data_IF_325441679340
#
_entry.id   IF_325441679340
#
_cell.length_a   1.000
_cell.length_b   1.000
_cell.length_c   1.000
_cell.angle_alpha   90.00
_cell.angle_beta   90.00
_cell.angle_gamma   90.00
#
_symmetry.space_group_name_H-M   'P 1'
#
loop_
_entity.id
_entity.type
_entity.pdbx_description
1 polymer ?
#
# COMPACT_ATOMS: atom_id res chain seq x y z
N UNK A 1 -3.48 21.03 5.01
CA UNK A 1 -4.11 20.54 5.99
C UNK A 1 -4.35 19.44 6.89
N UNK A 2 -3.82 19.07 7.92
CA UNK A 2 -3.69 18.09 8.86
C UNK A 2 -5.47 18.39 9.35
N UNK A 3 -5.76 16.48 8.91
CA UNK A 3 -7.23 16.54 9.11
C UNK A 3 -6.79 15.29 10.44
N UNK A 4 -7.72 15.78 11.26
CA UNK A 4 -7.81 15.06 12.63
C UNK A 4 -8.21 13.06 12.68
N UNK A 5 -6.76 12.57 11.85
CA UNK A 5 -6.98 11.26 10.94
C UNK A 5 -6.72 10.06 12.56
N UNK A 6 -8.49 9.54 12.44
CA UNK A 6 -8.60 8.85 13.13
C UNK A 6 -7.52 7.72 13.56
N UNK A 7 -7.01 7.16 14.55
CA UNK A 7 -5.94 6.47 14.73
C UNK A 7 -6.38 5.09 14.01
N UNK A 8 -5.63 4.93 13.06
CA UNK A 8 -5.99 3.15 12.44
C UNK A 8 -6.70 2.23 13.37
N UNK A 9 -7.98 1.28 12.86
CA UNK A 9 -8.07 0.14 13.67
C UNK A 9 -7.70 -0.58 13.17
N UNK A 10 -6.73 -2.19 13.99
CA UNK A 10 -6.34 -3.10 13.81
C UNK A 10 -6.34 -4.06 14.89
N UNK A 11 -6.03 -5.52 14.41
CA UNK A 11 -6.33 -6.56 15.07
C UNK A 11 -4.81 -7.24 15.00
N UNK A 12 -4.66 -7.48 16.11
CA UNK A 12 -3.29 -8.49 16.28
C UNK A 12 -3.36 -10.04 16.50
N UNK A 13 -3.46 -10.69 14.82
CA UNK A 13 -3.68 -11.63 15.16
C UNK A 13 -2.33 -13.24 15.77
N UNK A 14 -2.15 -13.83 16.54
CA UNK A 14 -0.70 -14.29 16.89
C UNK A 14 -0.76 -15.51 15.74
N UNK A 15 0.19 -15.85 15.87
CA UNK A 15 0.79 -17.38 15.15
C UNK A 15 -0.36 -18.43 15.06
N UNK A 16 -0.93 -18.41 16.13
CA UNK A 16 -1.99 -19.48 16.77
C UNK A 16 -3.35 -19.14 15.49
N UNK A 17 -3.56 -18.00 14.87
CA UNK A 17 -4.46 -17.70 13.91
C UNK A 17 -5.38 -16.82 14.70
N UNK A 18 -5.59 -16.62 16.05
CA UNK A 18 -6.05 -16.21 17.38
C UNK A 18 -5.69 -14.57 17.48
N UNK A 19 -6.87 -14.20 17.78
CA UNK A 19 -7.23 -12.55 17.91
C UNK A 19 -6.70 -12.12 19.49
N UNK A 20 -6.02 -10.90 19.66
CA UNK A 20 -5.19 -10.39 20.80
C UNK A 20 -6.83 -9.47 21.50
N UNK A 21 -7.18 -10.00 22.19
CA UNK A 21 -8.57 -9.82 23.02
C UNK A 21 -8.57 -9.24 24.38
N UNK A 22 -8.88 -8.24 24.95
CA UNK A 22 -9.22 -8.14 26.97
C UNK A 22 -10.71 -8.77 27.21
N UNK A 23 -10.55 -9.46 28.38
CA UNK A 23 -11.75 -9.16 29.33
C UNK A 23 -11.46 -8.90 31.06
N UNK A 24 -12.47 -7.46 31.23
CA UNK A 24 -11.80 -7.10 32.12
C UNK A 24 -10.93 -6.28 31.98
N UNK A 25 -9.59 -6.51 32.55
CA UNK A 25 -8.16 -5.54 32.23
C UNK A 25 -6.84 -7.03 31.71
N UNK A 26 -7.46 -7.87 31.99
CA UNK A 26 -6.03 -9.23 31.36
C UNK A 26 -6.27 -9.07 29.90
N UNK A 27 -5.26 -9.28 29.11
CA UNK A 27 -4.99 -9.37 27.79
C UNK A 27 -5.07 -11.16 27.36
N UNK A 28 -5.25 -11.76 26.51
CA UNK A 28 -5.24 -12.99 26.00
C UNK A 28 -5.08 -13.00 24.48
N UNK A 29 -4.71 -13.75 23.77
CA UNK A 29 -4.64 -14.42 22.18
C UNK A 29 -5.33 -15.85 21.99
N UNK A 30 -6.80 -15.39 22.28
CA UNK A 30 -7.77 -17.20 21.54
C UNK A 30 -9.10 -16.37 21.30
N UNK A 31 -9.17 -15.04 20.91
CA UNK A 31 -10.66 -14.79 20.34
C UNK A 31 -10.56 -15.19 18.99
N UNK A 32 -11.63 -15.25 18.52
CA UNK A 32 -11.45 -15.98 16.67
C UNK A 32 -12.20 -14.75 16.69
N UNK A 33 -12.97 -14.10 17.20
CA UNK A 33 -13.34 -12.66 16.25
C UNK A 33 -12.42 -11.48 16.40
N UNK A 34 -12.60 -10.68 15.14
CA UNK A 34 -11.70 -9.97 15.28
C UNK A 34 -11.77 -8.89 16.02
N UNK A 35 -10.69 -8.40 16.65
CA UNK A 35 -10.89 -7.21 18.14
C UNK A 35 -10.34 -5.88 17.59
N UNK A 36 -10.67 -4.88 17.63
CA UNK A 36 -10.32 -3.63 17.35
C UNK A 36 -9.59 -2.85 18.36
N UNK A 37 -8.21 -2.21 18.10
CA UNK A 37 -7.17 -1.58 18.47
C UNK A 37 -7.03 -0.58 18.08
N UNK A 38 -7.29 1.00 18.44
CA UNK A 38 -6.72 1.78 17.78
C UNK A 38 -5.36 1.78 17.86
N UNK A 39 -4.32 2.14 16.63
CA UNK A 39 -3.21 2.33 16.73
C UNK A 39 -2.80 3.87 16.62
N UNK A 40 -2.09 4.09 17.85
CA UNK A 40 -1.28 5.49 17.89
C UNK A 40 0.02 5.34 17.77
N UNK A 41 0.48 6.75 17.19
CA UNK A 41 1.80 6.67 16.57
C UNK A 41 2.43 7.42 17.30
N UNK A 42 3.71 7.93 18.22
CA UNK A 42 4.09 8.40 18.97
C UNK A 42 5.50 8.96 17.98
N UNK A 43 5.46 10.78 18.55
CA UNK A 43 6.99 11.36 17.79
C UNK A 43 8.14 10.48 17.89
N UNK A 44 9.05 9.90 18.95
CA UNK A 44 9.62 8.89 19.42
C UNK A 44 9.70 7.85 18.04
N UNK A 45 8.48 7.58 17.41
CA UNK A 45 8.70 6.00 16.30
C UNK A 45 8.02 4.73 16.90
N UNK A 46 7.62 5.12 18.25
CA UNK A 46 6.77 4.09 19.40
C UNK A 46 5.34 4.06 18.89
N UNK A 47 4.65 2.77 18.94
CA UNK A 47 3.15 3.18 18.56
C UNK A 47 2.62 1.76 20.23
N UNK A 48 1.24 2.14 20.07
CA UNK A 48 0.55 2.29 21.00
C UNK A 48 -0.50 1.47 20.75
N UNK A 49 -1.42 0.71 21.55
CA UNK A 49 -2.89 0.33 21.13
C UNK A 49 -3.91 0.81 22.49
N UNK A 50 -5.09 1.23 21.99
CA UNK A 50 -6.39 1.60 22.78
C UNK A 50 -7.13 0.84 22.13
N UNK A 51 -8.15 0.26 23.44
CA UNK A 51 -9.36 -0.48 23.37
C UNK A 51 -10.47 0.79 22.99
N UNK A 52 -11.76 0.55 22.58
CA UNK A 52 -12.66 0.86 22.58
C UNK A 52 -13.65 2.03 23.22
N UNK A 53 -12.74 2.01 24.71
CA UNK A 53 -12.88 2.93 25.86
C UNK A 53 -11.49 4.08 26.35
N UNK A 54 -11.04 4.20 24.80
CA UNK A 54 -9.86 4.77 25.21
C UNK A 54 -8.92 4.20 26.22
N UNK A 55 -8.69 2.89 26.16
CA UNK A 55 -7.40 2.33 27.23
C UNK A 55 -6.42 1.99 27.04
N UNK A 56 -5.61 2.36 27.04
CA UNK A 56 -4.40 2.28 26.53
C UNK A 56 -3.65 0.40 27.27
N UNK A 57 -3.75 -0.59 26.36
CA UNK A 57 -2.60 -1.55 26.41
C UNK A 57 -1.23 -1.21 27.03
N UNK A 58 -0.67 -1.62 28.18
CA UNK A 58 -0.12 -1.67 28.74
C UNK A 58 0.73 -2.39 29.15
N UNK A 59 2.26 -2.46 29.63
CA UNK A 59 3.15 -4.20 30.23
C UNK A 59 3.25 -3.60 31.64
N UNK A 60 3.40 -4.41 32.68
CA UNK A 60 3.61 -4.45 33.67
C UNK A 60 5.07 -5.39 34.01
N UNK A 61 5.55 -4.33 35.22
CA UNK A 61 7.04 -4.69 35.54
C UNK A 61 7.26 -6.56 35.24
N UNK A 62 6.57 -7.41 35.32
CA UNK A 62 6.70 -9.18 35.78
C UNK A 62 6.07 -8.92 34.25
N UNK A 63 6.01 -8.54 33.35
CA UNK A 63 5.16 -9.22 31.69
C UNK A 63 4.25 -9.17 31.50
N UNK A 64 3.42 -8.87 32.44
CA UNK A 64 1.56 -9.24 32.33
C UNK A 64 1.28 -7.91 31.23
N UNK A 65 0.30 -8.08 30.11
CA UNK A 65 -0.63 -7.58 29.36
C UNK A 65 -1.57 -6.85 30.00
N UNK A 66 -1.93 -5.69 30.21
CA UNK A 66 -3.30 -5.46 30.86
C UNK A 66 -3.68 -4.11 30.27
N UNK A 67 -5.21 -3.93 30.12
CA UNK A 67 -5.62 -2.36 29.86
C UNK A 67 -6.43 -1.76 30.72
N UNK A 68 -5.12 -0.85 31.27
CA UNK A 68 -6.01 -0.23 32.50
C UNK A 68 -5.28 1.36 32.48
N UNK A 69 -4.15 1.62 31.72
CA UNK A 69 -4.08 3.21 31.57
C UNK A 69 -4.71 4.12 30.43
N UNK A 70 -5.54 5.36 31.73
CA UNK A 70 -5.97 6.11 30.62
C UNK A 70 -5.24 7.66 29.80
N UNK A 71 -4.25 7.25 29.73
CA UNK A 71 -2.94 8.31 29.75
C UNK A 71 -1.64 7.31 29.29
N UNK A 72 -1.14 8.22 27.85
CA UNK A 72 0.05 7.38 27.14
C UNK A 72 1.25 7.70 28.17
N UNK A 73 2.33 6.40 28.70
CA UNK A 73 2.80 6.16 29.36
C UNK A 73 4.24 5.95 29.08
N UNK A 74 5.26 5.26 29.47
CA UNK A 74 6.31 4.40 28.89
C UNK A 74 6.12 2.76 28.88
N UNK A 75 4.99 2.58 29.53
CA UNK A 75 4.48 1.17 29.62
C UNK A 75 3.44 0.92 28.36
N UNK A 76 3.19 1.84 28.09
CA UNK A 76 2.40 2.03 26.95
C UNK A 76 2.61 1.73 25.85
N UNK A 77 4.25 1.76 25.69
CA UNK A 77 4.73 2.03 24.28
C UNK A 77 5.07 0.94 23.57
N UNK A 78 5.28 0.53 22.34
CA UNK A 78 5.90 -0.52 21.89
C UNK A 78 6.61 0.12 20.46
N UNK A 79 7.82 -0.67 20.42
CA UNK A 79 8.76 -0.87 19.34
C UNK A 79 8.30 -1.70 18.41
N UNK A 80 7.45 -1.51 17.23
CA UNK A 80 7.13 -2.41 16.19
C UNK A 80 8.25 -2.76 15.23
N UNK A 81 8.77 -4.16 15.25
CA UNK A 81 9.56 -4.73 14.35
C UNK A 81 9.18 -5.57 13.50
N UNK A 82 9.65 -5.23 11.67
CA UNK A 82 8.75 -5.81 10.80
C UNK A 82 9.79 -7.46 11.10
N UNK A 83 8.82 -7.81 10.21
CA UNK A 83 9.73 -9.74 10.23
C UNK A 83 10.04 -9.53 8.29
N UNK A 84 10.67 -10.77 7.95
CA UNK A 84 10.79 -10.97 6.87
C UNK A 84 9.40 -11.60 6.24
N UNK A 85 8.37 -12.58 7.09
CA UNK A 85 7.76 -12.93 6.54
C UNK A 85 6.12 -11.96 6.89
N UNK A 86 5.95 -10.93 6.66
CA UNK A 86 4.70 -10.11 6.76
C UNK A 86 4.52 -9.91 8.26
N UNK A 87 5.09 -10.30 8.96
CA UNK A 87 4.68 -10.22 10.46
C UNK A 87 5.11 -9.20 10.89
N UNK A 88 4.85 -8.76 12.20
CA UNK A 88 5.42 -7.87 12.91
C UNK A 88 5.96 -8.50 14.44
N UNK A 89 6.80 -7.98 15.44
CA UNK A 89 6.42 -8.15 17.11
C UNK A 89 6.91 -6.75 17.02
N UNK A 90 6.42 -7.09 18.43
CA UNK A 90 6.12 -6.09 19.44
C UNK A 90 6.94 -6.23 20.52
N UNK A 91 7.84 -5.08 20.96
CA UNK A 91 8.86 -4.55 21.89
C UNK A 91 8.69 -3.96 22.85
N UNK A 92 8.18 -4.33 24.04
CA UNK A 92 7.85 -3.13 24.71
C UNK A 92 8.97 -2.31 25.18
N UNK A 93 8.40 -1.06 26.21
CA UNK A 93 9.72 -0.42 26.83
C UNK A 93 10.38 -0.82 28.03
N UNK A 94 10.13 -2.34 27.94
CA UNK A 94 11.04 -2.84 29.24
C UNK A 94 11.76 -3.93 28.21
N UNK A 95 12.23 -3.99 26.84
CA UNK A 95 13.25 -4.19 25.75
C UNK A 95 12.85 -5.74 25.94
N UNK A 96 11.55 -6.27 26.15
CA UNK A 96 10.88 -7.62 26.17
C UNK A 96 9.72 -7.51 25.28
N UNK A 97 9.88 -8.67 24.20
CA UNK A 97 8.92 -8.76 22.94
C UNK A 97 8.15 -9.78 23.97
N UNK A 98 6.71 -8.98 23.45
CA UNK A 98 5.24 -9.78 23.25
C UNK A 98 5.16 -10.83 22.89
N UNK A 99 4.64 -12.33 23.81
CA UNK A 99 4.21 -13.22 22.96
C UNK A 99 3.16 -14.20 23.18
N UNK A 100 2.79 -14.66 22.40
CA UNK A 100 1.11 -15.04 22.46
C UNK A 100 1.96 -16.80 22.85
N UNK A 101 1.45 -17.67 23.69
CA UNK A 101 1.02 -18.48 23.73
C UNK A 101 -0.09 -19.58 23.36
N UNK A 102 -0.08 -20.69 23.25
CA UNK A 102 -0.61 -21.76 22.37
C UNK A 102 -2.31 -21.71 23.18
N UNK A 103 -2.33 -21.83 24.70
CA UNK A 103 -3.10 -21.46 25.45
C UNK A 103 -4.17 -20.17 25.60
N UNK A 104 -3.28 -19.12 24.74
CA UNK A 104 -3.89 -17.87 24.53
C UNK A 104 -2.98 -16.95 25.98
N UNK A 105 -2.38 -17.45 26.15
CA UNK A 105 -1.66 -16.61 27.22
C UNK A 105 -1.03 -15.23 26.40
N UNK A 106 -0.91 -14.39 27.02
CA UNK A 106 0.56 -13.07 26.75
C UNK A 106 0.64 -12.63 27.37
N UNK A 107 2.49 -12.61 26.81
CA UNK A 107 3.00 -11.82 28.00
C UNK A 107 4.18 -11.22 26.98
N UNK A 108 4.77 -10.00 27.84
CA UNK A 108 6.40 -9.13 27.61
C UNK A 108 7.42 -9.94 28.07
N UNK A 109 7.84 -11.28 28.11
CA UNK A 109 8.95 -11.73 28.76
C UNK A 109 10.28 -12.28 28.03
N UNK A 110 9.95 -12.38 26.68
CA UNK A 110 11.31 -12.79 25.83
C UNK A 110 12.57 -11.72 25.65
N UNK A 111 13.56 -12.09 25.54
CA UNK A 111 14.65 -11.08 25.36
C UNK A 111 14.99 -10.91 23.94
N UNK A 112 14.44 -12.39 22.67
CA UNK A 112 14.57 -12.04 21.81
C UNK A 112 13.41 -12.47 20.96
N UNK A 113 13.40 -12.00 19.31
CA UNK A 113 11.67 -12.63 18.90
C UNK A 113 12.04 -13.78 18.48
N UNK A 114 10.96 -14.55 19.16
CA UNK A 114 10.44 -16.14 18.53
C UNK A 114 9.00 -15.88 17.73
N UNK A 115 9.26 -17.02 16.88
CA UNK A 115 7.83 -17.40 16.49
C UNK A 115 6.58 -16.64 17.66
N UNK A 116 6.99 -17.42 18.17
CA UNK A 116 5.55 -16.56 19.19
C UNK A 116 5.60 -15.21 19.90
N UNK A 117 6.37 -14.66 19.41
CA UNK A 117 6.79 -12.86 19.61
C UNK A 117 6.02 -12.15 18.07
N UNK A 118 5.33 -12.84 17.16
CA UNK A 118 5.06 -12.32 15.75
C UNK A 118 3.72 -12.46 15.87
N UNK A 119 3.10 -11.28 14.98
CA UNK A 119 1.75 -11.39 15.05
C UNK A 119 1.61 -10.71 13.14
N UNK A 120 0.21 -11.34 12.95
CA UNK A 120 -0.01 -10.38 11.90
C UNK A 120 -0.92 -9.31 12.19
N UNK A 121 -0.54 -8.08 11.83
CA UNK A 121 -1.35 -6.91 12.31
C UNK A 121 -2.13 -6.75 10.91
N UNK A 122 -3.79 -7.47 11.14
CA UNK A 122 -4.95 -7.12 10.47
C UNK A 122 -5.39 -5.61 10.20
N UNK A 123 -5.15 -5.14 9.59
CA UNK A 123 -5.95 -4.02 9.16
C UNK A 123 -7.56 -4.19 9.55
N UNK A 124 -8.29 -3.13 10.25
CA UNK A 124 -9.75 -3.75 9.88
C UNK A 124 -10.67 -2.67 8.94
N UNK A 125 -11.31 -2.86 8.34
CA UNK A 125 -12.16 -1.43 7.86
C UNK A 125 -12.97 -0.86 9.21
N UNK A 126 -12.27 -0.02 9.71
CA UNK A 126 -12.86 1.29 10.16
C UNK A 126 -13.37 2.08 9.22
N UNK A 127 -14.58 2.78 9.97
CA UNK A 127 -15.32 3.34 8.49
C UNK A 127 -14.48 5.05 8.33
N UNK A 128 -13.73 5.24 7.55
CA UNK A 128 -13.44 6.08 6.62
C UNK A 128 -12.35 5.82 5.02
N UNK A 129 -12.37 4.40 4.56
CA UNK A 129 -11.23 4.60 4.13
C UNK A 129 -12.65 3.57 2.58
N UNK A 130 -11.98 3.55 1.72
CA UNK A 130 -12.27 3.05 0.27
C UNK A 130 -10.70 1.55 0.04
N UNK A 131 -11.11 0.50 -0.12
CA UNK A 131 -10.14 -0.25 -0.83
C UNK A 131 -10.68 -0.87 -2.05
N UNK A 132 -9.52 -0.68 -2.86
CA UNK A 132 -10.18 -2.08 -4.11
C UNK A 132 -10.35 -3.55 -3.73
N UNK A 133 -11.14 -4.18 -4.67
CA UNK A 133 -10.65 -5.48 -4.97
C UNK A 133 -9.65 -6.31 -5.52
N UNK A 134 -8.66 -5.54 -6.07
CA UNK A 134 -8.01 -5.92 -6.59
C UNK A 134 -6.82 -7.06 -5.93
N UNK A 135 -6.90 -8.27 -6.76
CA UNK A 135 -5.74 -9.47 -6.08
C UNK A 135 -4.25 -9.02 -4.80
N UNK A 136 -3.68 -8.36 -5.57
CA UNK A 136 -2.27 -7.66 -4.92
C UNK A 136 -2.51 -6.55 -4.19
N UNK A 137 -3.65 -6.14 -4.02
CA UNK A 137 -3.37 -4.59 -3.77
C UNK A 137 -3.17 -5.16 -2.18
N UNK A 138 -2.93 -6.21 -1.58
CA UNK A 138 -2.18 -6.14 0.27
C UNK A 138 -0.50 -5.79 -0.01
N UNK A 139 0.01 -6.28 -0.57
CA UNK A 139 1.57 -6.22 -1.24
C UNK A 139 2.04 -4.86 -1.76
N UNK A 140 0.83 -3.88 -1.55
CA UNK A 140 0.96 -2.69 -2.26
C UNK A 140 1.28 -1.36 -0.90
N UNK A 141 1.98 -1.66 -0.10
CA UNK A 141 2.31 -1.33 1.09
C UNK A 141 2.81 0.22 1.29
N UNK A 142 3.25 0.95 0.01
CA UNK A 142 3.20 2.16 0.07
C UNK A 142 2.01 2.90 -0.56
N UNK A 143 0.66 2.16 -0.87
CA UNK A 143 -0.53 2.63 -0.71
C UNK A 143 -1.27 3.38 0.44
N UNK A 144 -0.73 1.47 1.18
CA UNK A 144 -1.57 1.51 2.29
C UNK A 144 -0.47 0.54 3.44
N UNK A 145 -0.32 1.18 4.31
CA UNK A 145 0.61 0.85 5.45
C UNK A 145 0.11 0.65 7.03
N UNK A 146 0.47 -0.61 7.31
CA UNK A 146 -0.78 -0.64 9.07
C UNK A 146 0.43 0.36 9.92
N UNK A 147 1.63 0.74 9.64
CA UNK A 147 2.72 1.62 10.54
C UNK A 147 2.27 2.78 10.07
N UNK A 148 1.41 3.69 9.69
CA UNK A 148 1.14 4.68 8.36
C UNK A 148 2.65 5.25 8.47
N UNK A 149 3.11 4.47 7.09
CA UNK A 149 4.19 5.14 6.54
C UNK A 149 3.61 4.53 4.71
N UNK A 150 2.88 5.42 4.11
CA UNK A 150 2.18 5.16 3.15
C UNK A 150 1.94 6.29 2.86
N UNK A 151 1.24 6.54 2.04
CA UNK A 151 0.53 7.62 1.08
C UNK A 151 -1.21 8.40 1.43
N UNK A 152 -1.59 7.02 2.63
CA UNK A 152 -3.29 7.28 2.86
C UNK A 152 -3.85 7.12 1.78
N UNK A 153 -3.68 6.52 0.74
CA UNK A 153 -4.17 6.14 -0.27
C UNK A 153 -5.43 5.29 -0.07
N UNK A 154 -6.30 4.60 0.34
CA UNK A 154 -7.68 4.51 1.05
C UNK A 154 -8.23 5.25 1.60
N UNK A 155 -7.50 6.39 2.16
CA UNK A 155 -8.65 7.48 2.93
C UNK A 155 -8.42 8.64 1.84
N UNK A 156 -7.68 8.31 0.89
CA UNK A 156 -7.83 10.08 -0.47
C UNK A 156 -8.97 9.24 -1.14
N UNK A 157 -9.24 7.59 -1.61
CA UNK A 157 -10.10 6.85 -2.45
C UNK A 157 -11.18 6.85 -2.24
N UNK A 158 -12.04 7.44 -0.72
CA UNK A 158 -12.70 7.65 0.13
C UNK A 158 -13.36 8.83 -0.78
N UNK A 159 -13.22 10.02 -0.86
CA UNK A 159 -12.94 11.30 -1.38
C UNK A 159 -13.33 11.25 -3.06
N UNK A 160 -12.27 10.66 -3.77
CA UNK A 160 -12.56 10.19 -5.08
C UNK A 160 -11.46 8.85 -5.58
N UNK A 161 -11.71 8.20 -6.25
CA UNK A 161 -10.51 7.34 -7.10
C UNK A 161 -9.93 7.81 -8.43
N UNK A 162 -10.24 8.85 -8.90
CA UNK A 162 -9.43 9.41 -9.95
C UNK A 162 -10.82 10.28 -10.94
N UNK A 163 -11.89 10.07 -10.83
CA UNK A 163 -12.85 10.69 -11.12
C UNK A 163 -12.85 12.11 -11.60
N UNK A 164 -11.78 13.08 -10.81
CA UNK A 164 -11.72 14.46 -11.19
C UNK A 164 -10.48 14.43 -12.33
N UNK A 165 -9.90 12.92 -12.58
CA UNK A 165 -8.79 13.55 -13.34
C UNK A 165 -9.11 12.73 -14.47
N UNK A 166 -10.57 12.99 -15.07
CA UNK A 166 -11.05 12.50 -16.40
C UNK A 166 -10.69 13.40 -17.17
N UNK A 167 -9.93 13.32 -18.00
CA UNK A 167 -9.05 14.07 -19.10
C UNK A 167 -7.74 14.89 -19.24
N UNK A 168 -7.23 13.99 -17.75
CA UNK A 168 -5.90 14.49 -17.53
C UNK A 168 -5.15 13.28 -18.14
N UNK A 169 -3.87 13.63 -19.04
CA UNK A 169 -3.23 13.03 -19.53
C UNK A 169 -1.31 12.85 -18.76
N UNK A 170 -1.54 12.02 -18.23
CA UNK A 170 0.16 11.42 -17.87
C UNK A 170 0.68 11.05 -18.34
N UNK A 171 2.03 11.77 -19.14
CA UNK A 171 2.94 11.23 -19.96
C UNK A 171 4.31 10.23 -19.12
N UNK A 172 4.33 8.92 -19.85
CA UNK A 172 5.62 8.45 -19.67
C UNK A 172 6.41 7.76 -20.46
N UNK A 173 8.14 8.73 -19.57
CA UNK A 173 8.88 8.51 -20.50
C UNK A 173 9.90 7.61 -19.65
N UNK A 174 9.66 6.12 -20.67
CA UNK A 174 10.26 5.33 -19.88
C UNK A 174 11.08 3.91 -20.98
N UNK A 175 10.56 2.82 -20.71
CA UNK A 175 10.88 1.53 -21.70
C UNK A 175 9.62 1.66 -22.82
N UNK A 176 8.54 2.49 -22.61
CA UNK A 176 7.06 2.20 -23.37
C UNK A 176 6.49 1.76 -21.93
N UNK A 177 5.17 1.48 -22.46
CA UNK A 177 3.96 0.96 -22.05
C UNK A 177 3.28 -0.46 -22.64
N UNK A 178 3.34 -1.95 -22.08
CA UNK A 178 2.08 -2.56 -22.25
C UNK A 178 0.82 -2.26 -22.36
N UNK A 179 0.38 -1.57 -23.16
CA UNK A 179 -1.08 -1.03 -23.57
C UNK A 179 -1.71 -2.30 -23.82
N UNK A 180 -1.60 -3.18 -24.10
CA UNK A 180 -2.24 -4.68 -23.99
C UNK A 180 -2.58 -5.02 -22.70
N UNK A 181 -1.77 -4.51 -22.07
CA UNK A 181 -2.47 -5.31 -20.30
C UNK A 181 -3.77 -4.92 -19.51
N UNK A 182 -4.28 -6.23 -19.56
CA UNK A 182 -5.57 -5.99 -18.85
C UNK A 182 -5.94 -5.10 -17.83
N UNK A 183 -4.96 -4.71 -16.93
CA UNK A 183 -4.27 -3.95 -15.99
C UNK A 183 -4.38 -2.29 -16.03
N UNK A 184 -4.01 -2.13 -17.63
CA UNK A 184 -3.62 -0.89 -17.81
C UNK A 184 -4.19 -0.32 -19.49
N UNK A 185 -5.03 -1.26 -20.15
CA UNK A 185 -5.31 -1.48 -21.37
C UNK A 185 -6.61 0.12 -21.46
N UNK A 186 -7.40 0.15 -20.53
CA UNK A 186 -8.73 1.05 -20.07
C UNK A 186 -7.98 2.40 -20.01
N UNK A 187 -6.98 2.42 -19.44
CA UNK A 187 -6.40 3.55 -18.87
C UNK A 187 -5.17 4.33 -20.31
N UNK A 188 -5.13 3.29 -20.98
CA UNK A 188 -4.48 4.33 -22.13
C UNK A 188 -4.93 5.21 -23.08
N UNK A 189 -4.00 6.36 -22.83
CA UNK A 189 -4.38 7.39 -23.73
C UNK A 189 -4.37 6.96 -25.11
N UNK A 190 -5.32 7.33 -26.37
CA UNK A 190 -5.37 6.87 -27.66
C UNK A 190 -5.43 8.86 -28.36
N UNK A 191 -4.33 9.05 -29.39
CA UNK A 191 -4.35 9.92 -29.90
C UNK A 191 -5.25 9.89 -30.40
N UNK A 192 -6.21 11.34 -30.22
CA UNK A 192 -7.25 11.68 -31.16
C UNK A 192 -7.56 12.05 -32.75
N UNK A 193 -6.17 12.08 -32.89
CA UNK A 193 -5.80 12.96 -34.44
C UNK A 193 -5.17 11.97 -35.41
N UNK A 194 -5.13 10.33 -34.67
CA UNK A 194 -4.66 9.65 -35.66
C UNK A 194 -5.35 8.50 -36.15
N UNK A 195 -5.57 8.01 -37.24
CA UNK A 195 -6.46 6.90 -37.57
C UNK A 195 -5.42 5.40 -38.06
N UNK A 196 -5.98 4.76 -37.10
CA UNK A 196 -4.70 3.70 -36.71
C UNK A 196 -4.75 2.96 -37.67
N UNK A 197 -3.48 2.32 -37.94
CA UNK A 197 -3.17 1.41 -39.09
C UNK A 197 -3.03 2.01 -40.66
N UNK A 198 -3.44 3.08 -40.92
CA UNK A 198 -3.19 3.67 -41.88
C UNK A 198 -1.90 3.99 -42.79
N UNK A 199 -1.47 3.69 -42.59
CA UNK A 199 0.55 3.99 -42.54
C UNK A 199 0.97 5.44 -42.74
N UNK A 200 -0.23 6.87 -42.37
CA UNK A 200 0.43 7.78 -42.38
C UNK A 200 0.30 8.64 -41.05
N UNK A 201 0.80 9.62 -41.17
CA UNK A 201 1.52 10.93 -39.78
C UNK A 201 0.01 11.44 -40.30
N UNK A 202 -0.98 11.18 -39.45
CA UNK A 202 -2.43 11.81 -39.75
C UNK A 202 -2.26 13.13 -38.94
N UNK A 203 -1.50 13.59 -37.34
CA UNK A 203 -1.83 14.58 -37.51
C UNK A 203 -0.59 15.70 -37.65
N UNK A 204 0.72 14.89 -38.50
CA UNK A 204 1.87 15.65 -38.55
C UNK A 204 2.86 15.75 -37.55
N UNK A 205 2.63 15.07 -36.48
CA UNK A 205 3.96 14.98 -35.63
C UNK A 205 5.24 14.62 -35.95
N UNK A 206 5.27 14.29 -37.26
CA UNK A 206 6.41 13.21 -37.34
C UNK A 206 6.72 11.61 -37.36
N UNK A 207 5.75 11.80 -36.93
CA UNK A 207 5.66 9.94 -36.14
C UNK A 207 3.91 8.97 -36.94
N UNK A 208 4.35 8.28 -37.46
CA UNK A 208 3.25 7.59 -38.47
C UNK A 208 2.42 6.56 -36.87
N UNK A 209 1.37 6.91 -37.30
CA UNK A 209 0.36 5.73 -36.62
C UNK A 209 0.70 5.92 -35.02
N UNK A 210 1.13 7.38 -33.91
CA UNK A 210 1.16 7.32 -32.83
C UNK A 210 0.21 6.90 -32.14
N UNK A 211 -0.43 5.75 -31.68
CA UNK A 211 -2.00 5.27 -31.44
C UNK A 211 -2.23 5.76 -29.50
N UNK A 212 -1.06 5.39 -29.07
CA UNK A 212 -1.25 5.27 -27.49
C UNK A 212 0.57 6.07 -27.06
N UNK A 213 0.85 6.68 -28.36
CA UNK A 213 2.08 7.53 -28.07
C UNK A 213 3.34 6.97 -29.02
N UNK A 214 4.52 7.41 -28.49
CA UNK A 214 5.63 7.23 -29.28
C UNK A 214 6.69 6.69 -29.06
N UNK A 215 7.94 5.80 -29.91
CA UNK A 215 8.47 5.04 -29.73
C UNK A 215 9.68 5.97 -30.10
N UNK A 216 10.56 6.61 -29.54
CA UNK A 216 12.21 7.44 -29.82
C UNK A 216 13.14 6.26 -29.75
N UNK A 217 12.67 5.29 -29.53
CA UNK A 217 14.03 4.65 -29.37
C UNK A 217 14.29 3.53 -30.71
N UNK A 218 13.27 3.20 -31.08
CA UNK A 218 13.24 2.42 -32.42
C UNK A 218 12.47 3.34 -33.51
N UNK A 219 12.52 4.59 -33.42
CA UNK A 219 11.65 5.76 -34.34
C UNK A 219 10.03 5.39 -35.16
N UNK A 220 9.51 5.57 -34.26
CA UNK A 220 7.95 4.53 -34.81
C UNK A 220 6.83 4.99 -33.87
N UNK A 221 5.79 5.03 -34.02
CA UNK A 221 4.44 4.68 -33.55
C UNK A 221 3.98 3.60 -32.40
N UNK A 222 4.92 2.47 -32.09
CA UNK A 222 4.21 1.72 -31.40
C UNK A 222 5.30 1.75 -30.18
N UNK A 223 4.87 2.11 -29.12
CA UNK A 223 5.48 2.33 -27.88
C UNK A 223 5.02 1.11 -26.53
N UNK A 224 5.12 0.09 -27.37
CA UNK A 224 5.09 -1.19 -26.79
C UNK A 224 6.74 -1.11 -25.82
N UNK A 225 5.89 -1.68 -24.56
CA UNK A 225 6.83 -1.65 -23.66
C UNK A 225 7.81 -3.33 -23.91
N UNK A 226 9.02 -3.66 -24.36
CA UNK A 226 9.53 -4.92 -24.40
C UNK A 226 10.85 -4.77 -22.90
N UNK A 227 10.90 -4.35 -22.07
CA UNK A 227 11.63 -4.29 -20.85
C UNK A 227 10.80 -4.93 -19.82
N UNK A 228 9.70 -4.04 -19.37
CA UNK A 228 8.77 -3.85 -18.37
C UNK A 228 9.22 -2.85 -17.68
N UNK A 229 9.58 -1.76 -17.25
CA UNK A 229 10.03 -0.82 -16.54
C UNK A 229 9.04 0.17 -16.37
N UNK A 230 8.80 0.97 -17.81
CA UNK A 230 7.95 1.62 -18.08
C UNK A 230 6.04 1.18 -17.92
N UNK A 231 6.28 -0.43 -17.80
CA UNK A 231 4.98 -1.00 -18.01
C UNK A 231 4.63 -0.78 -15.86
N UNK A 232 5.53 -1.15 -15.09
CA UNK A 232 5.57 -1.24 -13.49
C UNK A 232 5.67 0.09 -13.19
N UNK A 233 5.87 0.86 -13.73
CA UNK A 233 5.65 2.64 -13.55
C UNK A 233 4.29 3.01 -13.94
N UNK A 234 4.01 2.92 -15.18
CA UNK A 234 2.67 2.87 -15.38
C UNK A 234 1.61 2.59 -14.41
N UNK A 235 1.43 1.50 -14.14
CA UNK A 235 0.82 0.43 -13.59
C UNK A 235 0.65 1.49 -11.88
N UNK A 236 2.07 2.04 -11.22
CA UNK A 236 2.04 2.62 -9.61
C UNK A 236 1.18 3.69 -10.16
N UNK A 237 0.96 4.47 -11.37
CA UNK A 237 0.28 6.02 -11.44
C UNK A 237 -0.73 5.29 -11.56
N UNK A 238 -1.74 4.64 -12.86
CA UNK A 238 -2.92 4.08 -12.94
C UNK A 238 -3.32 2.89 -13.76
N UNK A 239 -2.51 1.94 -12.61
CA UNK A 239 -3.64 0.99 -12.80
C UNK A 239 -5.01 0.28 -12.55
N UNK A 240 -5.84 -0.11 -13.21
CA UNK A 240 -7.16 0.07 -12.98
C UNK A 240 -7.60 -0.99 -12.00
N UNK A 241 -8.24 0.27 -11.03
CA UNK A 241 -8.25 -0.38 -9.17
C UNK A 241 -9.69 -0.84 -9.56
N UNK A 242 -10.06 -1.45 -8.87
CA UNK A 242 -11.73 -2.14 -8.63
C UNK A 242 -12.26 -2.61 -9.32
N UNK A 243 -10.76 -3.72 -10.37
CA UNK A 243 -11.47 -4.74 -11.56
C UNK A 243 -10.93 -6.21 -10.92
N UNK A 244 -10.77 -6.55 -9.82
CA UNK A 244 -10.67 -8.15 -9.43
C UNK A 244 -9.27 -8.47 -9.72
N UNK A 245 -8.28 -7.43 -10.35
CA UNK A 245 -7.10 -8.74 -11.23
C UNK A 245 -5.91 -7.41 -10.15
N UNK A 246 -4.89 -8.05 -10.35
CA UNK A 246 -4.06 -6.97 -10.18
C UNK A 246 -3.50 -6.45 -9.11
N UNK A 247 -3.44 -5.18 -9.47
CA UNK A 247 -2.87 -4.18 -8.93
C UNK A 247 -3.62 -2.71 -9.22
N UNK A 248 -3.62 -1.89 -8.14
CA UNK A 248 -4.15 -0.42 -8.38
C UNK A 248 -3.27 1.01 -8.38
N UNK A 249 -2.75 1.17 -9.46
CA UNK A 249 -2.50 2.80 -9.13
C UNK A 249 -3.00 3.60 -8.29
N UNK A 250 -2.66 4.81 -8.27
CA UNK A 250 -2.36 5.67 -7.04
C UNK A 250 -4.15 6.37 -7.96
N UNK A 251 -4.59 6.69 -9.05
CA UNK A 251 -5.27 6.68 -10.00
C UNK A 251 -6.30 5.89 -10.37
N UNK A 252 -7.34 5.09 -9.93
CA UNK A 252 -8.19 4.00 -10.30
C UNK A 252 -8.30 4.24 -11.64
N UNK A 253 -8.98 5.09 -11.78
CA UNK A 253 -9.42 5.45 -13.29
C UNK A 253 -9.55 6.77 -13.75
N UNK A 254 -10.00 7.53 -15.08
CA UNK A 254 -10.05 8.72 -15.32
C UNK A 254 -8.92 9.51 -16.50
N UNK A 255 -7.58 9.47 -15.76
CA UNK A 255 -6.48 9.36 -16.11
C UNK A 255 -6.25 8.78 -17.34
N UNK A 256 -5.62 9.63 -17.97
CA UNK A 256 -5.04 8.75 -19.63
C UNK A 256 -3.33 8.45 -19.39
N UNK A 257 -3.26 7.56 -19.76
CA UNK A 257 -1.51 7.17 -19.79
C UNK A 257 -1.11 7.24 -21.25
N UNK A 258 -0.03 8.26 -21.61
CA UNK A 258 0.64 8.32 -22.79
C UNK A 258 2.02 7.79 -22.59
N UNK A 259 2.65 7.20 -23.59
CA UNK A 259 3.57 6.12 -23.89
C UNK A 259 4.68 6.89 -24.83
N UNK A 260 5.73 6.98 -23.80
CA UNK A 260 6.83 8.05 -24.58
C UNK A 260 8.32 7.00 -24.24
N UNK A 261 8.11 6.00 -24.99
CA UNK A 261 9.28 5.19 -25.64
C UNK A 261 10.67 6.05 -25.65
N UNK A 262 11.86 5.92 -24.81
CA UNK A 262 13.06 6.44 -24.96
C UNK A 262 14.03 5.00 -24.75
N UNK A 263 13.70 4.19 -23.91
CA UNK A 263 14.68 3.53 -23.45
C UNK A 263 14.23 2.29 -24.30
N UNK A 264 15.32 1.51 -24.72
CA UNK A 264 15.30 -0.05 -25.60
C UNK A 264 14.97 -0.74 -24.41
N UNK A 265 15.10 -2.04 -25.22
CA UNK A 265 14.55 -3.89 -24.60
C UNK A 265 15.28 -3.96 -23.38
N UNK A 266 16.46 -3.28 -23.34
CA UNK A 266 17.95 -3.41 -22.33
C UNK A 266 17.57 -2.37 -21.18
N UNK A 267 16.77 -1.51 -21.17
CA UNK A 267 16.66 -0.46 -20.18
C UNK A 267 17.90 0.95 -20.53
N UNK A 268 18.13 1.09 -21.79
CA UNK A 268 19.51 1.88 -22.06
C UNK A 268 18.73 2.71 -23.12
N UNK A 269 18.90 3.88 -22.97
CA UNK A 269 18.61 4.99 -23.91
C UNK A 269 19.66 6.11 -24.16
N UNK A 270 19.95 7.30 -24.97
CA UNK A 270 20.27 8.30 -24.69
C UNK A 270 19.67 9.16 -24.60
N UNK A 271 20.81 10.54 -23.70
CA UNK A 271 19.92 12.02 -23.45
C UNK A 271 19.28 12.28 -24.74
N UNK A 272 19.62 12.66 -25.78
CA UNK A 272 19.15 13.26 -26.95
C UNK A 272 17.93 12.27 -27.29
N UNK A 273 17.44 10.89 -27.11
CA UNK A 273 15.81 10.66 -27.36
C UNK A 273 14.87 11.00 -26.02
N UNK A 274 15.80 11.53 -25.02
CA UNK A 274 14.54 11.91 -24.26
C UNK A 274 14.46 13.77 -24.34
N UNK A 275 15.34 14.67 -25.12
CA UNK A 275 14.86 15.66 -25.71
C UNK A 275 14.22 16.13 -27.20
N UNK A 276 13.49 15.40 -27.50
CA UNK A 276 13.06 15.85 -28.77
C UNK A 276 12.12 16.86 -28.83
#
# INVERSE_FOLDING_TARGET
>A
CCSIHESPKVSLRSVWGKHLARKGDKVFAKSDEVVPWSLVKSDDGTFSFKDDTDTFLSVTPHGNLRVTAKTLGSREKFTLIRNSNSTISLKSHFNKYVVALEWGGVFATRENASTWAQFELVSMPGAEQRFPDDTDFSRLWGMNSITGYDIDAPEAWKMMTGEIGAGIVVAVIDTGIDYTHDDLKEQMWRNPKEIPDNGIDDDGNGIIDDIYGADFANEDGDPLDDQMHGTHCAGTIAGVGNNGLGVTGVAWRGVRLMALKFLSASGSGRASDALR
#
